data_IF_036555616794
#
_entry.id   IF_036555616794
#
_cell.length_a   1.000
_cell.length_b   1.000
_cell.length_c   1.000
_cell.angle_alpha   90.00
_cell.angle_beta   90.00
_cell.angle_gamma   90.00
#
_symmetry.space_group_name_H-M   'P 1'
#
loop_
_entity.id
_entity.type
_entity.pdbx_description
1 polymer ?
#
# COMPACT_ATOMS: atom_id res chain seq x y z
N UNK A 1 -1.47 -3.13 -14.08
CA UNK A 1 -0.33 -2.24 -12.53
C UNK A 1 -0.08 -3.49 -11.86
N UNK A 2 -0.90 -3.90 -11.32
CA UNK A 2 -0.62 -4.98 -9.95
C UNK A 2 0.36 -6.20 -10.82
N UNK A 3 0.33 -6.38 -11.87
CA UNK A 3 1.52 -7.23 -12.75
C UNK A 3 2.10 -6.78 -12.81
N UNK A 4 2.44 -5.37 -13.64
CA UNK A 4 3.76 -5.14 -13.71
C UNK A 4 4.77 -4.65 -12.24
N UNK A 5 3.74 -4.22 -11.25
CA UNK A 5 4.65 -4.02 -10.06
C UNK A 5 5.20 -5.04 -9.76
N UNK A 6 4.31 -6.31 -9.63
CA UNK A 6 4.87 -7.78 -9.13
C UNK A 6 6.00 -8.32 -10.40
N UNK A 7 5.99 -8.14 -11.17
CA UNK A 7 7.34 -8.29 -11.82
C UNK A 7 8.62 -7.59 -11.55
N UNK A 8 8.56 -6.80 -11.34
CA UNK A 8 9.15 -5.52 -11.19
C UNK A 8 9.83 -5.85 -9.58
N UNK A 9 8.79 -6.12 -8.39
CA UNK A 9 9.43 -6.45 -7.45
C UNK A 9 10.61 -7.84 -7.27
N UNK A 10 10.33 -8.68 -8.65
CA UNK A 10 10.30 -10.35 -8.66
C UNK A 10 12.40 -9.71 -9.13
N UNK A 11 11.64 -9.30 -10.18
CA UNK A 11 13.06 -8.51 -11.23
C UNK A 11 14.20 -7.70 -10.14
N UNK A 12 13.58 -6.76 -9.96
CA UNK A 12 14.90 -6.25 -8.58
C UNK A 12 15.48 -7.12 -7.83
N UNK A 13 14.86 -7.88 -7.14
CA UNK A 13 15.07 -9.26 -6.32
C UNK A 13 16.08 -10.18 -6.64
N UNK A 14 16.10 -9.89 -8.29
CA UNK A 14 17.33 -11.08 -9.05
C UNK A 14 18.68 -10.31 -9.34
N UNK A 15 18.13 -9.18 -9.82
CA UNK A 15 19.07 -7.73 -10.40
C UNK A 15 20.16 -7.72 -8.81
N UNK A 16 19.15 -7.68 -7.63
CA UNK A 16 20.28 -7.46 -6.63
C UNK A 16 20.58 -9.02 -5.82
N UNK A 17 20.43 -10.08 -5.95
CA UNK A 17 20.78 -11.06 -5.56
C UNK A 17 20.32 -10.76 -4.14
N UNK A 18 18.75 -10.88 -3.44
CA UNK A 18 18.28 -10.63 -2.63
C UNK A 18 17.97 -12.36 -2.16
N UNK A 19 18.24 -12.23 -1.02
CA UNK A 19 17.70 -13.62 -0.24
C UNK A 19 16.18 -13.96 -0.20
N UNK A 20 15.17 -14.17 0.19
CA UNK A 20 14.16 -14.19 0.03
C UNK A 20 14.06 -14.58 1.83
N UNK A 21 13.14 -14.01 2.63
CA UNK A 21 13.31 -14.14 4.33
C UNK A 21 12.49 -15.98 4.22
N UNK A 22 13.06 -16.16 5.79
CA UNK A 22 13.18 -17.53 5.53
C UNK A 22 11.31 -17.76 5.81
N UNK A 23 10.69 -18.69 5.39
CA UNK A 23 9.44 -19.91 5.12
C UNK A 23 8.77 -19.75 5.95
N UNK A 24 7.52 -18.70 6.40
CA UNK A 24 6.50 -18.90 7.45
C UNK A 24 5.82 -20.02 7.96
N UNK A 25 5.88 -21.33 8.92
CA UNK A 25 5.63 -22.34 9.17
C UNK A 25 4.62 -22.16 10.02
N UNK A 26 3.58 -22.82 9.99
CA UNK A 26 2.38 -22.44 10.42
C UNK A 26 1.59 -21.11 10.32
N UNK A 27 0.73 -21.04 11.27
CA UNK A 27 -0.50 -19.62 10.74
C UNK A 27 0.19 -18.37 10.88
N UNK A 28 -0.43 -17.80 9.59
CA UNK A 28 0.69 -16.48 9.39
C UNK A 28 -0.05 -15.33 10.14
N UNK A 29 -0.73 -15.33 10.87
CA UNK A 29 -1.41 -14.20 11.90
C UNK A 29 -1.03 -14.37 13.19
N UNK A 30 -0.08 -15.78 13.79
CA UNK A 30 0.56 -15.50 14.75
C UNK A 30 1.80 -14.67 14.69
N UNK A 31 2.76 -14.39 13.70
CA UNK A 31 3.63 -13.78 13.19
C UNK A 31 3.10 -12.11 13.94
N UNK A 32 4.37 -10.96 14.71
CA UNK A 32 3.79 -10.33 14.81
C UNK A 32 4.52 -9.20 13.94
N UNK A 33 5.36 -9.55 13.29
CA UNK A 33 6.50 -8.75 12.77
C UNK A 33 6.70 -8.27 11.60
N UNK A 34 5.60 -8.81 10.61
CA UNK A 34 5.68 -8.23 8.73
C UNK A 34 4.19 -7.45 8.75
N UNK A 35 4.02 -6.17 8.53
CA UNK A 35 2.65 -5.62 8.29
C UNK A 35 3.11 -4.75 7.26
N UNK A 36 2.27 -5.43 6.44
CA UNK A 36 1.76 -4.33 5.50
C UNK A 36 1.06 -3.09 5.79
N UNK A 37 1.28 -2.25 5.02
CA UNK A 37 0.82 -0.60 5.35
C UNK A 37 -0.99 -1.23 5.75
N UNK A 38 -1.23 -0.32 6.77
CA UNK A 38 -2.72 -0.58 7.03
C UNK A 38 -3.64 -0.15 6.65
N UNK A 39 -3.19 1.25 6.06
CA UNK A 39 -4.48 2.47 5.60
C UNK A 39 -3.84 2.58 3.80
N UNK A 40 -4.36 3.03 3.40
CA UNK A 40 -3.94 3.62 1.83
C UNK A 40 -3.11 5.03 1.96
N UNK A 41 -3.31 5.55 2.76
CA UNK A 41 -2.25 6.57 3.06
C UNK A 41 -1.25 6.00 2.94
N UNK A 42 -0.83 4.99 4.03
CA UNK A 42 0.50 4.59 5.07
C UNK A 42 1.14 3.89 3.48
N UNK A 43 0.18 3.44 2.64
CA UNK A 43 0.74 2.51 1.34
C UNK A 43 1.25 3.68 0.40
N UNK A 44 0.33 4.82 0.20
CA UNK A 44 0.68 5.51 -0.94
C UNK A 44 2.21 6.51 -0.59
N UNK A 45 2.73 6.81 0.86
CA UNK A 45 3.29 7.57 1.39
C UNK A 45 4.99 6.44 1.18
N UNK A 46 4.52 5.05 1.27
CA UNK A 46 5.81 4.36 1.07
C UNK A 46 5.50 3.74 -0.31
N UNK A 47 5.25 4.51 -1.03
CA UNK A 47 5.25 4.16 -2.64
C UNK A 47 6.10 5.57 -3.12
N UNK A 48 5.80 6.80 -2.56
CA UNK A 48 6.44 7.80 -2.92
C UNK A 48 7.70 7.87 -2.79
N UNK A 49 7.62 7.28 -1.37
CA UNK A 49 9.39 7.28 -0.75
C UNK A 49 9.77 5.86 -1.66
N UNK A 50 9.73 5.68 -2.71
CA UNK A 50 10.34 3.82 -3.22
C UNK A 50 11.07 4.62 -3.99
N UNK A 51 12.08 4.68 -4.22
CA UNK A 51 13.25 5.08 -5.56
C UNK A 51 13.57 4.26 -6.67
N UNK A 52 13.22 3.13 -6.11
CA UNK A 52 13.52 2.12 -7.72
C UNK A 52 12.22 1.89 -8.18
N UNK A 53 10.93 2.00 -7.48
CA UNK A 53 9.75 2.03 -8.15
C UNK A 53 10.01 3.41 -9.29
N UNK A 54 10.10 4.47 -8.77
CA UNK A 54 10.57 5.86 -9.61
C UNK A 54 11.34 5.25 -10.41
N UNK A 55 12.51 5.39 -10.43
CA UNK A 55 13.13 4.70 -11.67
C UNK A 55 12.91 3.87 -12.81
N UNK A 56 12.13 2.97 -12.20
CA UNK A 56 11.61 1.93 -13.46
C UNK A 56 10.23 2.21 -14.40
N UNK A 57 8.96 2.64 -13.02
CA UNK A 57 8.09 2.81 -13.28
C UNK A 57 7.64 4.54 -14.01
N UNK A 58 8.87 5.58 -13.47
CA UNK A 58 8.89 6.40 -13.77
C UNK A 58 8.63 7.60 -12.85
N UNK A 59 9.13 9.09 -12.45
CA UNK A 59 8.38 9.70 -11.58
C UNK A 59 7.26 10.47 -11.99
N UNK A 60 7.02 10.91 -13.22
CA UNK A 60 5.43 11.24 -13.30
C UNK A 60 4.40 10.64 -13.24
N UNK A 61 4.78 8.92 -13.38
CA UNK A 61 3.76 7.88 -13.36
C UNK A 61 3.50 8.02 -11.54
N UNK A 62 4.64 7.85 -10.52
CA UNK A 62 4.77 7.61 -9.28
C UNK A 62 3.49 9.03 -8.73
N UNK A 63 4.39 10.05 -9.02
CA UNK A 63 3.75 11.19 -8.69
C UNK A 63 2.06 11.18 -8.69
N UNK A 64 1.87 11.31 -10.22
CA UNK A 64 0.23 11.30 -10.88
C UNK A 64 -0.22 10.43 -9.79
N UNK A 65 -0.16 9.22 -9.77
CA UNK A 65 -0.68 7.77 -9.33
C UNK A 65 -0.75 8.32 -7.93
N UNK A 66 -0.17 8.43 -7.02
CA UNK A 66 0.06 8.70 -5.55
C UNK A 66 -1.17 10.21 -5.47
N UNK A 67 -0.86 11.28 -6.67
CA UNK A 67 -1.81 12.45 -6.11
C UNK A 67 -3.33 12.38 -6.38
N UNK A 68 -3.63 11.06 -7.20
CA UNK A 68 -5.05 10.58 -8.04
C UNK A 68 -5.40 9.78 -6.70
N UNK A 69 -5.10 9.01 -5.70
CA UNK A 69 -5.03 7.92 -5.02
C UNK A 69 -5.21 8.69 -3.40
N UNK A 70 -4.55 10.02 -3.56
CA UNK A 70 -4.93 11.30 -1.93
C UNK A 70 -5.97 11.86 -2.34
N UNK A 71 -6.61 12.09 -3.61
CA UNK A 71 -7.41 12.89 -4.20
C UNK A 71 -8.92 11.57 -3.58
N UNK A 72 -9.12 10.70 -4.31
CA UNK A 72 -9.98 9.50 -3.97
C UNK A 72 -9.91 9.47 -2.58
N UNK A 73 -8.87 8.80 -1.31
CA UNK A 73 -9.12 8.94 -0.68
C UNK A 73 -9.58 9.59 0.49
N UNK A 74 -9.23 10.85 0.70
CA UNK A 74 -9.73 11.93 1.32
C UNK A 74 -11.24 12.21 0.69
N UNK A 75 -11.66 12.04 -0.33
CA UNK A 75 -13.06 12.10 -0.85
C UNK A 75 -13.81 11.37 -0.16
N UNK A 76 -13.33 9.86 0.15
CA UNK A 76 -13.76 8.64 1.11
C UNK A 76 -14.05 9.30 1.95
N UNK A 77 -12.86 9.96 2.93
CA UNK A 77 -12.95 10.21 4.82
C UNK A 77 -13.70 11.57 4.73
N UNK A 78 -14.94 12.08 3.55
CA UNK A 78 -15.60 13.02 3.87
C UNK A 78 -16.72 12.27 3.86
N UNK A 79 -17.32 11.07 3.36
CA UNK A 79 -18.66 10.83 3.65
C UNK A 79 -18.82 10.01 4.54
N UNK A 80 -19.97 10.51 5.33
CA UNK A 80 -20.40 9.43 6.48
C UNK A 80 -21.06 8.24 6.25
N UNK A 81 -20.66 7.01 6.56
CA UNK A 81 -21.00 5.87 6.18
C UNK A 81 -21.92 5.56 6.63
N UNK A 82 -22.15 4.32 6.78
CA UNK A 82 -23.91 3.72 7.20
C UNK A 82 -23.69 3.49 8.47
N UNK A 83 -21.99 2.43 8.87
CA UNK A 83 -22.03 2.39 10.15
C UNK A 83 -21.76 3.58 10.95
N UNK A 84 -21.45 4.96 10.66
CA UNK A 84 -20.90 5.88 11.57
C UNK A 84 -22.44 6.17 11.59
N UNK A 85 -23.36 6.78 10.80
CA UNK A 85 -24.46 6.75 10.86
C UNK A 85 -25.44 6.25 11.84
N UNK A 86 -25.11 4.55 11.98
CA UNK A 86 -26.04 3.68 12.80
C UNK A 86 -25.48 3.92 14.52
N UNK A 87 -23.98 4.05 14.59
CA UNK A 87 -23.56 3.62 15.34
C UNK A 87 -22.79 5.09 16.36
N UNK A 88 -22.70 6.21 15.75
CA UNK A 88 -22.79 7.91 15.99
C UNK A 88 -23.55 8.31 16.22
N UNK A 89 -24.88 8.55 15.47
CA UNK A 89 -25.98 9.79 15.64
C UNK A 89 -26.90 9.20 16.76
N UNK A 90 -27.11 8.23 17.57
CA UNK A 90 -27.65 7.87 18.42
C UNK A 90 -26.86 7.92 20.17
N UNK A 91 -25.56 8.92 19.90
CA UNK A 91 -25.00 9.22 21.21
C UNK A 91 -25.14 10.51 21.80
N UNK A 92 -26.14 11.24 21.76
CA UNK A 92 -26.53 12.72 22.36
C UNK A 92 -28.12 12.07 22.65
#
# INVERSE_FOLDING_TARGET
LAIAASLLCGYLGMEQGLNPSAPVRGRAFERRNMRLPFTLEQALERMEHCAELERYMGHRFVTGYVAVKRVENENFKQVISSWEREFLLLSV
#
